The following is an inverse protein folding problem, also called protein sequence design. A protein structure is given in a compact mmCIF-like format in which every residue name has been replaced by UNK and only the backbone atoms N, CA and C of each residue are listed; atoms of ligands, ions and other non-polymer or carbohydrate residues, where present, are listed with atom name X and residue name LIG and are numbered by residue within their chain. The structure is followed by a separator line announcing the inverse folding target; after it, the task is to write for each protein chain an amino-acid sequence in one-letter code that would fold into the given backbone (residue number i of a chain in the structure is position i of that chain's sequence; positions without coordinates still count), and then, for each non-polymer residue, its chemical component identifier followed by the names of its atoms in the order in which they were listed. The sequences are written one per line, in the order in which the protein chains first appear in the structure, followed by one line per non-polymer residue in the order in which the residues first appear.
data_IF_991069273263
#
_entry.id   IF_991069273263
#
_cell.length_a   1.000
_cell.length_b   1.000
_cell.length_c   1.000
_cell.angle_alpha   90.00
_cell.angle_beta   90.00
_cell.angle_gamma   90.00
#
_symmetry.space_group_name_H-M   'P 1'
#
loop_
_entity.id
_entity.type
_entity.pdbx_description
1 polymer ?
#
# COMPACT_ATOMS: atom_id res chain seq x y z
N UNK A 1 9.32 2.97 -4.27
CA UNK A 1 8.04 2.65 -3.93
C UNK A 1 7.23 4.12 -3.56
N UNK A 2 7.94 5.84 -3.38
CA UNK A 2 7.48 6.85 -2.79
C UNK A 2 6.51 7.06 -3.31
N UNK A 3 6.44 7.04 -4.81
CA UNK A 3 5.55 7.51 -6.02
C UNK A 3 3.88 6.67 -5.83
N UNK A 4 3.70 5.26 -5.13
CA UNK A 4 2.85 4.45 -5.34
C UNK A 4 2.05 4.59 -3.86
N UNK A 5 2.95 5.27 -2.49
CA UNK A 5 2.42 6.05 -1.28
C UNK A 5 1.71 7.09 -1.53
N UNK A 6 2.56 8.58 -2.97
CA UNK A 6 2.20 9.97 -2.74
C UNK A 6 1.05 9.67 -4.41
N UNK A 7 0.75 8.44 -4.47
CA UNK A 7 -0.54 8.39 -5.20
C UNK A 7 -1.79 7.48 -4.61
N UNK A 8 -1.50 6.63 -3.31
CA UNK A 8 -2.41 6.54 -2.36
C UNK A 8 -2.81 7.54 -1.43
N UNK A 9 -1.92 8.42 -1.01
CA UNK A 9 -1.99 9.84 -0.42
C UNK A 9 -3.03 10.60 -1.27
N UNK A 10 -2.75 10.78 -2.64
CA UNK A 10 -3.57 11.53 -3.19
C UNK A 10 -5.16 11.18 -3.68
N UNK A 11 -5.22 9.79 -3.62
CA UNK A 11 -6.16 9.21 -3.23
C UNK A 11 -7.48 9.34 -2.24
N UNK A 12 -6.85 8.98 -0.93
CA UNK A 12 -7.62 9.04 -0.11
C UNK A 12 -7.98 10.26 0.82
N UNK A 13 -7.05 10.81 0.15
CA UNK A 13 -7.16 12.83 -0.12
C UNK A 13 -8.03 13.40 -0.54
N UNK A 14 -7.80 12.97 -2.40
CA UNK A 14 -8.76 13.62 -3.24
C UNK A 14 -10.50 13.08 -3.55
N UNK A 15 -9.89 11.57 -3.48
CA UNK A 15 -11.48 10.85 -3.47
C UNK A 15 -12.66 10.89 -2.92
N UNK A 16 -12.50 11.51 -1.35
CA UNK A 16 -14.08 11.92 -1.43
C UNK A 16 -14.73 13.30 -1.85
N UNK A 17 -13.81 13.95 -2.49
CA UNK A 17 -14.22 15.38 -3.28
C UNK A 17 -14.71 15.07 -4.40
N UNK A 18 -14.00 14.38 -5.06
CA UNK A 18 -14.26 13.92 -6.63
C UNK A 18 -14.96 13.32 -6.96
N UNK A 19 -15.59 12.18 -5.92
CA UNK A 19 -16.45 11.28 -6.09
C UNK A 19 -17.71 11.38 -5.37
N UNK A 20 -17.17 12.26 -3.96
CA UNK A 20 -18.59 13.06 -3.55
C UNK A 20 -19.09 11.50 -2.31
N UNK A 21 -18.36 10.39 -2.40
CA UNK A 21 -18.30 9.11 -1.64
C UNK A 21 -17.52 9.43 -0.24
N UNK A 22 -17.79 8.85 0.91
CA UNK A 22 -16.74 8.76 1.86
C UNK A 22 -16.55 7.36 1.98
N UNK A 23 -15.03 7.37 1.96
CA UNK A 23 -14.29 5.74 2.32
C UNK A 23 -14.89 4.99 3.62
N UNK A 24 -14.50 3.95 4.84
CA UNK A 24 -14.37 3.52 5.57
C UNK A 24 -12.87 3.73 5.80
N UNK A 25 -12.26 4.75 7.15
CA UNK A 25 -10.92 5.46 7.58
C UNK A 25 -10.78 4.46 8.47
N UNK A 26 -11.05 3.03 9.00
CA UNK A 26 -10.92 1.97 9.81
C UNK A 26 -9.94 1.04 8.42
N UNK A 27 -10.80 0.63 7.64
CA UNK A 27 -9.96 0.22 6.63
C UNK A 27 -8.79 0.48 5.75
N UNK A 28 -9.21 2.22 5.62
CA UNK A 28 -7.98 2.87 4.61
C UNK A 28 -6.52 2.56 5.53
N UNK A 29 -6.49 2.96 7.10
CA UNK A 29 -5.53 2.66 7.95
C UNK A 29 -5.07 1.03 8.10
N UNK A 30 -5.93 0.09 7.68
CA UNK A 30 -5.49 -1.05 7.07
C UNK A 30 -4.64 -1.95 6.49
N UNK A 31 -5.30 -0.80 5.22
CA UNK A 31 -4.87 -0.54 3.62
C UNK A 31 -2.89 -0.38 3.96
N UNK A 32 -3.06 1.11 4.89
CA UNK A 32 -2.03 1.49 5.01
C UNK A 32 -0.61 0.68 5.66
N UNK A 33 -1.11 0.23 6.52
CA UNK A 33 -0.48 -0.31 7.56
C UNK A 33 0.44 -2.07 7.08
N UNK A 34 -0.97 -2.51 6.29
CA UNK A 34 -0.81 -3.94 5.54
C UNK A 34 0.23 -3.45 4.75
N UNK A 35 0.31 -2.36 3.50
CA UNK A 35 0.78 -2.12 2.65
C UNK A 35 2.18 -1.87 2.61
N UNK A 36 2.61 -1.05 3.96
CA UNK A 36 3.74 -0.36 4.47
C UNK A 36 4.26 -1.57 5.47
N UNK A 37 4.10 -2.61 6.04
CA UNK A 37 4.71 -3.23 6.24
C UNK A 37 5.14 -4.78 5.09
N UNK A 38 3.99 -4.83 4.52
CA UNK A 38 4.67 -5.83 3.48
C UNK A 38 5.49 -5.15 2.00
N UNK A 39 5.30 -4.10 1.80
CA UNK A 39 6.84 -3.17 1.20
C UNK A 39 8.25 -3.46 1.28
N UNK A 40 8.32 -3.00 2.91
CA UNK A 40 9.33 -3.01 3.91
C UNK A 40 9.81 -4.53 4.04
N UNK A 41 8.98 -5.52 4.20
CA UNK A 41 9.45 -6.74 4.15
C UNK A 41 9.48 -7.18 2.65
N UNK A 42 9.61 -7.03 1.48
CA UNK A 42 9.54 -7.33 0.16
C UNK A 42 10.99 -6.08 -0.36
N UNK A 43 11.40 -5.04 0.00
CA UNK A 43 12.48 -4.50 -0.62
C UNK A 43 13.75 -4.16 0.60
N UNK A 44 13.58 -4.38 1.77
CA UNK A 44 14.71 -4.47 2.79
C UNK A 44 15.56 -5.83 2.60
N UNK A 45 15.44 -6.74 2.63
CA UNK A 45 15.99 -8.08 2.20
C UNK A 45 16.90 -8.06 0.90
N UNK A 46 16.01 -6.80 -0.10
CA UNK A 46 16.87 -7.18 -1.50
C UNK A 46 18.01 -5.78 -1.13
N UNK A 47 18.58 -5.23 -0.18
CA UNK A 47 19.69 -4.65 0.24
C UNK A 47 20.53 -5.68 0.65
N UNK A 48 20.56 -6.43 1.88
CA UNK A 48 21.23 -7.52 1.98
C UNK A 48 21.56 -8.10 0.89
N UNK A 49 20.55 -8.81 -0.22
CA UNK A 49 20.95 -9.50 -1.14
C UNK A 49 21.67 -8.91 -2.17
N UNK A 50 21.65 -7.59 -2.29
CA UNK A 50 22.68 -6.91 -2.73
C UNK A 50 24.29 -6.61 -2.43
N UNK A 51 24.48 -6.36 -1.18
CA UNK A 51 25.45 -5.92 -0.44
C UNK A 51 25.99 -8.09 -0.80
N UNK A 52 25.65 -8.90 -0.61
CA UNK A 52 26.04 -10.18 -0.87
C UNK A 52 25.93 -10.34 -2.40
N UNK A 53 26.11 -9.72 -3.46
CA UNK A 53 26.63 -9.37 -4.69
C UNK A 53 25.59 -10.39 -5.40
N UNK A 54 24.15 -10.80 -5.15
CA UNK A 54 23.52 -11.22 -6.08
C UNK A 54 23.11 -10.45 -7.48
N UNK A 55 23.20 -10.78 -8.36
CA UNK A 55 22.89 -10.27 -9.93
C UNK A 55 21.44 -10.15 -10.16
N UNK A 56 20.81 -8.96 -10.61
CA UNK A 56 19.38 -8.54 -10.98
C UNK A 56 19.93 -9.67 -12.68
N UNK A 57 18.21 -10.05 -12.31
CA UNK A 57 17.56 -10.30 -13.66
C UNK A 57 17.88 -11.68 -14.38
N UNK A 58 18.31 -12.73 -12.32
CA UNK A 58 18.29 -13.86 -12.84
C UNK A 58 17.79 -14.47 -12.12
N UNK A 59 16.66 -15.81 -13.17
CA UNK A 59 15.89 -16.68 -12.76
C UNK A 59 16.34 -17.48 -11.84
N UNK A 60 17.26 -18.08 -11.36
CA UNK A 60 17.64 -19.03 -10.56
C UNK A 60 18.79 -18.88 -9.26
N UNK A 61 19.09 -19.00 -8.61
CA UNK A 61 20.23 -18.32 -7.69
C UNK A 61 20.66 -19.54 -6.47
N UNK A 62 21.65 -19.10 -6.11
CA UNK A 62 22.44 -19.93 -5.71
C UNK A 62 21.55 -20.21 -4.22
N UNK A 63 21.80 -21.71 -3.12
CA UNK A 63 20.91 -21.74 -2.12
C UNK A 63 21.51 -20.74 -0.99
N UNK A 64 22.62 -20.02 -1.16
CA UNK A 64 23.21 -18.85 0.03
C UNK A 64 22.17 -18.14 -0.19
N UNK A 65 21.30 -17.18 -1.20
CA UNK A 65 20.58 -16.71 -1.15
C UNK A 65 18.99 -16.92 -0.93
N UNK A 66 18.86 -18.19 -0.42
CA UNK A 66 17.05 -18.55 -0.84
C UNK A 66 16.90 -18.18 0.50
N UNK A 67 17.00 -17.54 1.78
CA UNK A 67 16.72 -17.01 2.94
C UNK A 67 16.11 -15.67 2.67
N UNK A 68 17.20 -14.81 2.70
CA UNK A 68 16.55 -13.54 2.23
C UNK A 68 15.65 -13.63 0.92
N UNK A 69 15.23 -14.19 0.24
CA UNK A 69 14.80 -14.20 -1.53
C UNK A 69 13.24 -14.63 -0.31
N UNK A 70 13.38 -15.43 -0.03
CA UNK A 70 11.90 -16.30 1.05
C UNK A 70 11.22 -15.10 1.78
N UNK A 71 12.00 -14.51 2.48
CA UNK A 71 11.69 -13.18 3.14
C UNK A 71 11.42 -12.19 2.04
N UNK A 72 11.72 -11.53 1.02
CA UNK A 72 10.97 -10.82 -0.04
C UNK A 72 10.04 -11.25 -0.72
N UNK A 73 9.68 -12.55 -0.76
CA UNK A 73 8.78 -13.38 -0.94
C UNK A 73 7.38 -13.22 -0.27
N UNK A 74 7.29 -13.17 1.15
CA UNK A 74 6.65 -13.42 1.74
C UNK A 74 6.13 -11.55 1.62
N UNK A 75 6.77 -10.78 2.07
CA UNK A 75 6.85 -9.48 1.85
C UNK A 75 5.84 -9.27 0.77
N UNK A 76 6.19 -9.81 -0.80
CA UNK A 76 5.28 -9.73 -1.79
C UNK A 76 4.17 -9.64 -1.83
N UNK A 77 3.53 -11.21 -1.51
CA UNK A 77 2.56 -11.86 -1.07
C UNK A 77 1.18 -10.94 0.10
N UNK A 78 2.38 -10.56 1.19
CA UNK A 78 1.50 -9.57 2.03
C UNK A 78 1.12 -8.39 0.76
N UNK A 79 1.62 -7.27 0.29
CA UNK A 79 1.67 -6.64 -0.42
C UNK A 79 0.48 -6.59 -1.52
N UNK A 80 0.53 -7.73 -2.08
CA UNK A 80 -0.54 -8.91 -2.83
C UNK A 80 -1.70 -8.46 -2.19
N UNK A 81 -1.74 -9.05 -0.99
CA UNK A 81 -2.96 -9.04 -0.20
C UNK A 81 -3.66 -7.51 0.02
N UNK A 82 -2.69 -6.73 0.02
CA UNK A 82 -3.17 -5.55 0.48
C UNK A 82 -3.38 -4.40 -0.84
N UNK A 83 -2.99 -4.81 -2.19
CA UNK A 83 -3.71 -4.38 -3.09
C UNK A 83 -5.40 -4.82 -3.17
N UNK A 84 -5.31 -6.13 -2.94
CA UNK A 84 -6.96 -6.50 -3.15
C UNK A 84 -7.75 -6.26 -2.18
N UNK A 85 -7.42 -5.53 -0.75
CA UNK A 85 -7.89 -4.76 0.25
C UNK A 85 -8.74 -3.25 -0.47
N UNK A 86 -7.38 -2.71 -1.31
CA UNK A 86 -7.43 -1.19 -2.21
C UNK A 86 -8.84 -1.78 -2.76
N UNK A 87 -8.24 -2.51 -3.73
CA UNK A 87 -10.04 -3.10 -4.48
C UNK A 87 -11.62 -2.69 -3.82
N UNK A 88 -11.17 -3.55 -2.71
CA UNK A 88 -12.43 -3.69 -1.45
C UNK A 88 -13.27 -2.18 -1.12
N UNK A 89 -11.84 -1.45 -0.89
CA UNK A 89 -12.10 -0.12 -0.27
C UNK A 89 -13.12 0.56 -1.17
N UNK A 90 -12.54 0.45 -2.82
CA UNK A 90 -12.70 1.15 -3.48
C UNK A 90 -14.12 0.74 -4.17
N UNK A 91 -14.44 -0.63 -4.22
CA UNK A 91 -15.82 -1.31 -4.41
C UNK A 91 -16.96 -0.57 -3.28
N UNK A 92 -16.54 -0.36 -2.15
CA UNK A 92 -16.87 -0.45 -1.38
C UNK A 92 -17.37 1.25 -0.87
N UNK A 93 -16.80 1.90 -1.20
CA UNK A 93 -16.59 3.72 -1.53
C UNK A 93 -17.64 4.27 -2.79
N UNK A 94 -17.81 3.30 -3.69
CA UNK A 94 -18.59 3.03 -4.77
C UNK A 94 -20.05 2.54 -4.95
N UNK A 95 -20.20 1.32 -3.90
CA UNK A 95 -21.54 1.40 -3.37
C UNK A 95 -22.59 1.69 -2.62
N UNK A 96 -21.37 2.64 -1.53
CA UNK A 96 -22.07 3.05 -0.24
C UNK A 96 -22.88 4.47 -0.51
N UNK A 97 -24.39 4.66 0.13
CA UNK A 97 -24.91 5.77 -0.26
C UNK A 97 -24.89 6.68 0.39
N UNK A 98 -23.55 6.74 1.57
CA UNK A 98 -22.72 7.97 1.87
C UNK A 98 -22.32 8.84 1.24
N UNK A 99 -23.40 9.90 1.33
CA UNK A 99 -22.73 11.06 0.45
C UNK A 99 -22.17 12.35 1.17
N UNK A 100 -21.02 13.17 0.85
CA UNK A 100 -19.90 13.43 1.47
C UNK A 100 -19.97 14.93 1.51
N UNK A 101 -19.99 15.88 2.34
CA UNK A 101 -20.24 17.37 2.44
C UNK A 101 -19.34 17.75 1.53
N UNK A 102 -19.52 19.14 1.20
CA UNK A 102 -18.78 20.23 0.00
C UNK A 102 -17.31 20.56 0.49
N UNK A 103 -16.92 20.30 2.00
CA UNK A 103 -15.80 19.88 2.67
C UNK A 103 -15.62 18.86 3.38
N UNK A 104 -14.94 17.67 2.39
CA UNK A 104 -14.77 16.55 3.85
C UNK A 104 -13.77 17.04 4.66
N UNK A 105 -12.72 17.61 4.74
CA UNK A 105 -11.49 18.24 5.49
C UNK A 105 -11.82 18.49 6.76
N UNK A 106 -11.35 17.98 7.29
CA UNK A 106 -11.16 19.02 9.02
C UNK A 106 -10.61 20.37 8.75
N UNK A 107 -11.96 21.24 9.22
CA UNK A 107 -11.62 22.43 9.38
C UNK A 107 -10.38 23.45 10.72
N UNK A 108 -9.37 23.44 10.41
CA UNK A 108 -8.84 23.81 11.47
C UNK A 108 -9.79 25.20 12.33
N UNK A 109 -9.60 24.85 13.56
CA UNK A 109 -10.63 25.71 14.87
C UNK A 109 -10.04 26.99 15.01
N UNK A 110 -9.19 27.21 14.21
CA UNK A 110 -8.51 28.72 14.27
C UNK A 110 -8.83 29.76 13.61
N UNK A 111 -9.73 29.70 12.77
CA UNK A 111 -9.98 30.98 11.99
C UNK A 111 -11.84 30.71 12.50
#
# INVERSE_FOLDING_TARGET
MGAVFALFSGWYFWSPKIIGKSYNELLGKIHFWTFFIGVNLTFMPMHSLGLAGMPRRIPDYPDAFAGWNLVASFGSVISLVSAFLFLYILFNQLTSPLQVKANPWAIPAYF
#
